data_IF_675507573065
#
_entry.id   IF_675507573065
#
_cell.length_a   1.000
_cell.length_b   1.000
_cell.length_c   1.000
_cell.angle_alpha   90.00
_cell.angle_beta   90.00
_cell.angle_gamma   90.00
#
_symmetry.space_group_name_H-M   'P 1'
#
loop_
_entity.id
_entity.type
_entity.pdbx_description
1 polymer ?
#
# COMPACT_ATOMS: atom_id res chain seq x y z
N UNK A 1 59.05 -58.76 -38.42
CA UNK A 1 57.55 -58.51 -38.97
C UNK A 1 56.92 -58.76 -37.59
N UNK A 2 56.06 -57.83 -37.47
CA UNK A 2 54.41 -58.10 -36.87
C UNK A 2 54.97 -57.71 -35.76
N UNK A 3 54.39 -56.65 -34.93
CA UNK A 3 53.11 -56.06 -34.81
C UNK A 3 52.39 -56.90 -33.27
N UNK A 4 52.08 -56.33 -32.82
CA UNK A 4 51.66 -55.12 -32.18
C UNK A 4 51.12 -55.23 -30.75
N UNK A 5 51.36 -54.07 -29.64
CA UNK A 5 49.84 -53.15 -29.44
C UNK A 5 49.09 -54.07 -28.08
N UNK A 6 48.76 -53.75 -27.04
CA UNK A 6 47.97 -52.66 -26.38
C UNK A 6 46.51 -53.83 -26.21
N UNK A 7 45.53 -54.25 -25.31
CA UNK A 7 45.15 -52.73 -24.70
C UNK A 7 44.40 -53.78 -23.20
N UNK A 8 44.09 -52.43 -22.33
CA UNK A 8 43.68 -52.53 -20.91
C UNK A 8 41.94 -52.57 -20.75
N UNK A 9 41.38 -53.43 -20.24
CA UNK A 9 39.96 -53.68 -19.81
C UNK A 9 39.54 -53.97 -18.56
N UNK A 10 39.55 -52.34 -17.66
CA UNK A 10 39.42 -52.44 -16.28
C UNK A 10 37.75 -52.22 -16.34
N UNK A 11 36.56 -53.17 -16.19
CA UNK A 11 35.51 -53.23 -15.83
C UNK A 11 35.11 -52.45 -14.77
N UNK A 12 34.51 -50.95 -14.62
CA UNK A 12 32.89 -50.35 -14.15
C UNK A 12 32.80 -51.14 -12.62
N UNK A 13 32.90 -49.90 -11.81
CA UNK A 13 31.65 -49.71 -10.86
C UNK A 13 31.99 -48.14 -10.35
N UNK A 14 31.33 -47.28 -11.46
CA UNK A 14 31.13 -46.28 -11.26
C UNK A 14 29.83 -45.41 -10.75
N UNK A 15 29.69 -45.48 -9.61
CA UNK A 15 28.88 -44.05 -9.10
C UNK A 15 27.54 -44.03 -10.26
N UNK A 16 26.18 -44.41 -9.38
CA UNK A 16 25.21 -43.54 -9.77
C UNK A 16 25.07 -42.44 -9.51
N UNK A 17 25.42 -41.28 -10.17
CA UNK A 17 25.25 -39.69 -10.41
C UNK A 17 23.94 -39.62 -10.92
N UNK A 18 22.65 -39.47 -9.85
CA UNK A 18 21.42 -39.10 -9.99
C UNK A 18 21.61 -37.34 -10.86
N UNK A 19 21.77 -37.12 -12.49
CA UNK A 19 21.45 -36.40 -12.62
C UNK A 19 20.37 -35.55 -12.46
N UNK A 20 20.69 -34.64 -11.70
CA UNK A 20 19.58 -33.53 -11.38
C UNK A 20 19.17 -32.90 -13.00
N UNK A 21 18.02 -32.85 -13.72
CA UNK A 21 18.30 -32.60 -14.47
C UNK A 21 17.81 -30.75 -14.44
N UNK A 22 19.46 -30.02 -15.45
CA UNK A 22 19.69 -28.67 -15.33
C UNK A 22 18.01 -27.76 -15.49
N UNK A 23 17.51 -27.50 -14.46
CA UNK A 23 16.56 -26.72 -14.34
C UNK A 23 16.86 -25.58 -15.75
N UNK A 24 16.35 -25.81 -16.96
CA UNK A 24 16.25 -24.78 -17.79
C UNK A 24 16.20 -23.52 -17.18
N UNK A 25 17.13 -22.14 -17.25
CA UNK A 25 17.48 -21.16 -17.22
C UNK A 25 16.68 -20.22 -18.08
N UNK A 26 15.35 -20.57 -17.40
CA UNK A 26 13.90 -19.54 -17.58
C UNK A 26 14.62 -18.30 -17.22
N UNK A 27 14.28 -17.72 -18.50
CA UNK A 27 14.82 -15.98 -18.23
C UNK A 27 14.29 -15.01 -17.33
N UNK A 28 14.91 -14.81 -16.49
CA UNK A 28 14.66 -13.69 -15.13
C UNK A 28 13.87 -12.81 -15.70
N UNK A 29 13.02 -12.83 -15.69
CA UNK A 29 11.81 -11.97 -16.19
C UNK A 29 12.32 -10.77 -15.74
N UNK A 30 12.51 -9.30 -15.70
CA UNK A 30 12.85 -8.43 -15.30
C UNK A 30 11.36 -7.75 -15.11
N UNK A 31 11.31 -7.65 -13.73
CA UNK A 31 9.50 -7.12 -13.32
C UNK A 31 10.09 -5.61 -12.52
N UNK A 32 11.06 -5.06 -12.58
CA UNK A 32 12.18 -3.80 -12.09
C UNK A 32 11.11 -2.97 -13.15
N UNK A 33 10.23 -1.64 -12.38
CA UNK A 33 10.13 -0.33 -13.20
C UNK A 33 11.26 0.40 -12.71
N UNK A 34 11.60 1.43 -13.61
CA UNK A 34 12.63 2.46 -13.32
C UNK A 34 12.25 3.73 -12.62
N UNK A 35 12.61 4.29 -12.25
CA UNK A 35 12.31 5.60 -11.62
C UNK A 35 11.36 6.70 -12.66
N UNK A 36 12.09 6.88 -13.97
CA UNK A 36 11.57 7.84 -14.86
C UNK A 36 10.49 7.08 -15.50
N UNK A 37 10.08 5.92 -15.72
CA UNK A 37 8.49 5.59 -15.66
C UNK A 37 7.95 5.74 -14.74
N UNK A 38 8.16 4.90 -13.77
CA UNK A 38 6.86 5.56 -12.87
C UNK A 38 6.90 7.62 -12.27
N UNK A 39 7.57 7.78 -12.66
CA UNK A 39 7.20 9.42 -12.73
C UNK A 39 6.08 9.97 -13.84
N UNK A 40 6.49 8.99 -15.47
CA UNK A 40 5.36 8.90 -16.68
C UNK A 40 4.19 8.53 -15.51
N UNK A 41 3.74 7.27 -15.07
CA UNK A 41 2.49 6.84 -14.25
C UNK A 41 2.06 8.05 -13.52
N UNK A 42 2.73 8.34 -12.71
CA UNK A 42 2.23 9.51 -11.58
C UNK A 42 1.66 10.76 -12.30
N UNK A 43 2.23 11.46 -13.35
CA UNK A 43 1.90 12.19 -14.16
C UNK A 43 0.78 12.08 -14.61
N UNK A 44 0.47 10.85 -15.60
CA UNK A 44 -0.06 10.39 -16.29
C UNK A 44 -1.96 10.03 -15.40
N UNK A 45 -1.97 9.27 -14.25
CA UNK A 45 -2.70 8.96 -13.28
C UNK A 45 -2.91 10.64 -12.83
N UNK A 46 -2.39 11.57 -12.29
CA UNK A 46 -2.73 12.41 -11.72
C UNK A 46 -3.55 13.43 -12.40
N UNK A 47 -3.49 13.44 -13.72
CA UNK A 47 -4.21 14.17 -15.27
C UNK A 47 -5.26 13.54 -15.35
N UNK A 48 -5.28 12.30 -15.59
CA UNK A 48 -6.29 11.52 -15.41
C UNK A 48 -7.38 11.56 -14.19
N UNK A 49 -6.78 11.89 -13.09
CA UNK A 49 -7.66 11.69 -11.12
C UNK A 49 -8.11 13.79 -11.32
N UNK A 50 -7.27 14.39 -12.34
CA UNK A 50 -7.94 15.70 -12.29
C UNK A 50 -9.42 15.75 -13.27
N UNK A 51 -8.54 15.65 -14.38
CA UNK A 51 -9.58 15.60 -15.86
C UNK A 51 -10.98 14.77 -15.59
N UNK A 52 -11.10 13.66 -14.44
CA UNK A 52 -11.89 13.07 -14.51
C UNK A 52 -12.76 13.16 -13.02
N UNK A 53 -12.98 14.78 -12.24
CA UNK A 53 -13.06 15.32 -11.36
C UNK A 53 -13.06 13.72 -10.10
N UNK A 54 -12.32 13.52 -10.20
CA UNK A 54 -12.03 12.43 -8.80
C UNK A 54 -11.86 12.93 -7.62
N UNK A 55 -12.71 12.45 -6.64
CA UNK A 55 -12.59 13.30 -5.20
C UNK A 55 -11.39 13.42 -4.56
N UNK A 56 -11.26 14.62 -4.26
CA UNK A 56 -10.37 14.85 -3.01
C UNK A 56 -9.07 15.70 -4.48
N UNK A 57 -9.61 15.41 -5.47
CA UNK A 57 -8.60 16.45 -6.45
C UNK A 57 -8.89 17.75 -6.91
N UNK A 58 -9.55 18.68 -6.70
CA UNK A 58 -10.86 19.71 -6.83
C UNK A 58 -9.56 20.63 -6.70
N UNK A 59 -8.41 20.50 -5.36
CA UNK A 59 -7.29 21.41 -5.53
C UNK A 59 -5.96 21.18 -6.16
N UNK A 60 -5.95 20.55 -7.28
CA UNK A 60 -5.00 19.79 -7.43
C UNK A 60 -4.16 20.50 -8.87
N UNK A 61 -5.66 21.18 -9.47
CA UNK A 61 -4.78 21.78 -10.54
C UNK A 61 -4.14 23.32 -10.44
N UNK A 62 -2.73 23.06 -11.25
CA UNK A 62 -1.70 23.81 -11.53
C UNK A 62 -0.79 23.30 -10.10
N UNK A 63 -1.17 22.19 -9.55
CA UNK A 63 -0.31 21.52 -9.00
C UNK A 63 0.84 21.02 -10.12
N UNK A 64 2.20 20.33 -9.33
CA UNK A 64 3.48 19.51 -10.31
C UNK A 64 3.90 18.61 -9.39
N UNK A 65 4.26 17.27 -10.28
CA UNK A 65 4.91 16.50 -9.43
C UNK A 65 6.82 16.94 -9.28
N UNK A 66 7.16 16.27 -7.87
CA UNK A 66 9.09 16.38 -8.07
C UNK A 66 9.24 15.33 -8.76
N UNK A 67 10.05 15.45 -9.48
CA UNK A 67 10.69 13.88 -10.61
C UNK A 67 11.64 13.18 -9.70
N UNK A 68 12.24 13.77 -8.59
CA UNK A 68 13.23 12.94 -7.63
C UNK A 68 12.03 12.11 -6.46
N UNK A 69 11.78 10.68 -6.93
CA UNK A 69 11.13 10.23 -5.92
C UNK A 69 12.04 9.78 -4.84
N UNK A 70 11.17 9.61 -3.53
CA UNK A 70 12.31 8.77 -2.66
C UNK A 70 11.89 7.26 -2.51
N UNK A 71 12.53 6.47 -2.78
CA UNK A 71 12.88 4.99 -3.08
C UNK A 71 12.12 4.49 -1.57
N UNK A 72 11.29 3.52 -2.09
CA UNK A 72 10.17 2.74 -0.45
C UNK A 72 10.91 1.36 -0.65
N UNK A 73 11.14 0.78 0.16
CA UNK A 73 11.23 -0.97 0.11
C UNK A 73 10.32 -1.18 1.25
N UNK A 74 9.96 -2.75 1.24
CA UNK A 74 9.29 -3.71 2.02
C UNK A 74 10.63 -3.63 2.68
N UNK A 75 9.74 -4.70 4.01
CA UNK A 75 10.56 -4.99 5.22
C UNK A 75 11.30 -6.61 4.82
N UNK A 76 11.12 -7.09 3.57
CA UNK A 76 11.89 -8.09 2.87
C UNK A 76 13.37 -7.61 2.02
N UNK A 77 13.39 -6.53 1.77
CA UNK A 77 14.03 -5.73 1.38
C UNK A 77 14.19 -5.39 -0.54
N UNK A 78 12.43 -6.17 -0.68
CA UNK A 78 12.42 -6.03 -2.29
C UNK A 78 12.02 -4.01 -2.32
N UNK A 79 12.22 -3.49 -3.43
CA UNK A 79 11.88 -2.09 -3.67
C UNK A 79 10.28 -2.47 -3.87
N UNK A 80 9.64 -1.54 -3.05
CA UNK A 80 7.77 -1.74 -3.46
C UNK A 80 7.60 -0.15 -4.50
N UNK A 81 8.15 1.13 -3.97
CA UNK A 81 7.60 2.33 -4.06
C UNK A 81 8.53 2.95 -4.87
N UNK A 82 8.06 4.06 -5.73
CA UNK A 82 8.73 5.22 -6.07
C UNK A 82 7.49 6.08 -5.82
N UNK A 83 7.72 6.91 -4.29
CA UNK A 83 6.94 8.20 -3.58
C UNK A 83 7.15 9.40 -4.40
N UNK A 84 6.44 9.94 -4.98
CA UNK A 84 6.43 11.15 -5.39
C UNK A 84 5.55 12.20 -4.67
N UNK A 85 6.10 13.52 -4.17
CA UNK A 85 5.89 14.55 -4.08
C UNK A 85 5.08 15.45 -4.91
N UNK A 86 3.61 15.65 -4.93
CA UNK A 86 2.87 16.76 -5.20
C UNK A 86 2.66 18.14 -4.65
N UNK A 87 3.49 18.88 -5.62
CA UNK A 87 3.76 20.45 -4.91
C UNK A 87 2.70 21.58 -5.69
N UNK A 88 2.00 22.07 -5.16
CA UNK A 88 1.23 23.47 -5.66
C UNK A 88 2.14 24.51 -5.05
N UNK A 89 2.67 25.56 -5.54
CA UNK A 89 2.74 26.75 -5.17
C UNK A 89 4.21 26.36 -3.82
N UNK A 90 5.05 25.48 -4.27
CA UNK A 90 6.06 24.94 -3.31
C UNK A 90 5.71 23.76 -1.88
N UNK A 91 4.35 24.19 -2.19
CA UNK A 91 3.48 23.32 -0.67
C UNK A 91 3.67 22.05 -1.37
N UNK A 92 3.85 21.24 -0.15
CA UNK A 92 3.16 19.51 -0.33
C UNK A 92 1.68 19.55 -0.19
N UNK A 93 0.60 18.88 -0.76
CA UNK A 93 -0.40 18.98 -1.07
C UNK A 93 -0.88 17.86 -1.66
N UNK A 94 -0.07 16.26 -1.53
CA UNK A 94 -0.03 14.94 -1.78
C UNK A 94 0.87 14.56 -2.06
N UNK A 95 0.57 13.10 -2.11
CA UNK A 95 1.70 11.92 -2.24
C UNK A 95 1.27 11.05 -3.43
N UNK A 96 1.92 10.75 -4.28
CA UNK A 96 1.86 9.21 -5.04
C UNK A 96 3.14 8.42 -5.12
N UNK A 97 2.27 7.13 -4.69
CA UNK A 97 3.23 5.95 -4.74
C UNK A 97 3.24 4.88 -6.16
N UNK A 98 4.07 4.82 -6.48
CA UNK A 98 3.55 3.87 -8.20
C UNK A 98 4.58 2.36 -7.71
N UNK A 99 3.75 1.77 -7.95
CA UNK A 99 4.74 0.32 -7.72
C UNK A 99 6.37 0.30 -8.64
N UNK A 100 7.42 0.20 -7.95
CA UNK A 100 8.83 -0.44 -8.50
C UNK A 100 8.82 -1.66 -9.50
N UNK A 101 7.74 -2.84 -8.97
CA UNK A 101 8.25 -4.07 -9.43
C UNK A 101 6.86 -4.28 -9.82
N UNK A 102 6.24 -4.77 -11.19
CA UNK A 102 5.41 -5.15 -11.78
C UNK A 102 4.19 -6.36 -11.42
N UNK A 103 5.01 -7.04 -10.48
CA UNK A 103 3.98 -8.06 -9.72
C UNK A 103 3.24 -7.10 -8.27
N UNK A 104 3.38 -6.01 -8.05
CA UNK A 104 2.71 -5.06 -7.57
C UNK A 104 1.29 -5.13 -7.88
N UNK A 105 0.53 -5.55 -9.35
CA UNK A 105 -0.25 -5.41 -10.14
C UNK A 105 -0.45 -3.72 -10.61
N UNK A 106 -1.37 -3.12 -10.38
CA UNK A 106 -1.83 -1.80 -11.25
C UNK A 106 -0.92 -0.72 -10.85
N UNK A 107 -0.44 -0.15 -11.68
CA UNK A 107 0.66 1.00 -11.48
C UNK A 107 0.81 2.39 -10.09
N UNK A 108 -0.48 2.69 -9.93
CA UNK A 108 -0.36 3.72 -8.74
C UNK A 108 -1.17 2.77 -7.81
N UNK A 109 -0.36 2.88 -6.41
CA UNK A 109 -0.61 2.60 -5.22
C UNK A 109 -1.60 2.98 -3.91
N UNK A 110 -0.92 4.12 -3.83
CA UNK A 110 -1.74 5.44 -2.69
C UNK A 110 -1.30 6.52 -3.51
N UNK A 111 -2.39 7.19 -3.40
CA UNK A 111 -2.41 8.67 -3.39
C UNK A 111 -3.19 9.40 -1.85
N UNK A 112 -2.42 9.84 -1.41
CA UNK A 112 -2.91 10.80 -0.21
C UNK A 112 -2.81 12.28 -0.78
N UNK A 113 -3.62 12.43 0.50
CA UNK A 113 -3.93 14.22 0.47
C UNK A 113 -2.91 14.79 1.73
N UNK A 114 -2.96 15.69 1.10
CA UNK A 114 -2.62 16.64 2.92
C UNK A 114 -1.40 16.03 3.61
N UNK A 115 -0.45 15.16 3.08
CA UNK A 115 0.35 14.73 4.15
C UNK A 115 1.57 15.59 4.97
N UNK A 116 1.37 15.00 6.52
CA UNK A 116 2.43 15.58 7.00
C UNK A 116 3.98 15.13 6.11
N UNK A 117 4.45 16.15 6.54
CA UNK A 117 6.13 15.72 5.72
C UNK A 117 7.03 15.76 7.18
N UNK A 118 7.69 14.83 6.82
CA UNK A 118 8.65 13.79 7.34
C UNK A 118 10.43 14.44 6.27
N UNK A 119 11.38 13.92 6.97
CA UNK A 119 12.97 14.04 7.01
C UNK A 119 13.23 12.60 6.75
N UNK A 120 12.81 11.56 5.19
CA UNK A 120 14.23 10.88 5.17
C UNK A 120 15.47 10.35 5.80
N UNK A 121 16.19 11.56 5.89
CA UNK A 121 18.07 11.25 5.93
C UNK A 121 17.24 11.42 7.49
N UNK A 122 16.93 12.19 8.32
CA UNK A 122 16.88 11.82 9.63
C UNK A 122 16.34 10.95 10.49
N UNK A 123 15.27 10.36 10.13
CA UNK A 123 14.99 8.78 10.04
C UNK A 123 16.19 7.57 9.68
N UNK A 124 16.52 7.68 9.06
CA UNK A 124 17.78 6.80 8.57
C UNK A 124 19.07 7.24 9.46
N UNK A 125 19.00 8.28 9.43
CA UNK A 125 20.40 8.60 10.76
C UNK A 125 19.72 8.10 12.17
N UNK A 126 19.19 8.18 12.68
CA UNK A 126 18.21 7.95 13.66
C UNK A 126 18.18 6.14 13.99
N UNK A 127 17.98 5.61 12.89
CA UNK A 127 17.89 4.03 12.73
C UNK A 127 19.60 3.80 12.94
N UNK A 128 20.27 4.09 12.10
CA UNK A 128 21.79 3.58 12.27
C UNK A 128 22.43 4.28 13.35
N UNK A 129 21.85 5.39 14.06
CA UNK A 129 22.27 5.51 15.36
C UNK A 129 22.35 4.32 16.94
N UNK A 130 21.07 4.32 16.50
CA UNK A 130 20.33 3.22 17.69
C UNK A 130 20.67 1.51 17.16
N UNK A 131 20.98 1.49 15.49
CA UNK A 131 22.13 -0.20 15.55
C UNK A 131 23.35 -0.38 15.87
N UNK A 132 23.69 1.27 15.72
CA UNK A 132 25.04 1.23 16.50
C UNK A 132 25.10 0.95 18.28
N UNK A 133 23.92 1.81 18.50
CA UNK A 133 24.21 1.70 19.86
C UNK A 133 23.91 0.00 20.43
N UNK A 134 22.88 -0.57 19.97
CA UNK A 134 22.53 -1.68 20.22
C UNK A 134 23.48 -2.81 19.79
N UNK A 135 24.27 -2.86 18.77
CA UNK A 135 25.48 -3.71 17.96
C UNK A 135 26.73 -2.97 17.73
N UNK A 136 27.41 -1.96 18.56
CA UNK A 136 28.71 -1.50 18.17
C UNK A 136 29.22 -2.48 17.81
N UNK A 137 29.77 -3.34 18.14
CA UNK A 137 30.67 -4.34 16.90
C UNK A 137 30.27 -4.91 15.71
N UNK A 138 28.68 -4.36 15.34
CA UNK A 138 28.31 -4.70 14.33
C UNK A 138 28.43 -4.36 12.95
N UNK A 139 28.67 -4.66 12.16
CA UNK A 139 28.47 -4.70 10.93
C UNK A 139 26.99 -3.71 10.03
N UNK A 140 27.01 -2.36 9.91
CA UNK A 140 25.84 -2.21 8.77
C UNK A 140 25.87 -2.88 7.56
N UNK A 141 24.99 -3.44 7.39
CA UNK A 141 24.72 -4.49 5.82
C UNK A 141 23.61 -2.58 4.65
N UNK A 142 23.10 -2.65 5.71
CA UNK A 142 22.05 -1.72 4.36
C UNK A 142 21.13 -0.66 5.85
N UNK A 143 20.88 0.79 5.15
CA UNK A 143 20.08 1.61 5.90
C UNK A 143 18.68 1.86 4.54
N UNK A 144 17.96 1.80 5.04
CA UNK A 144 16.97 2.33 3.91
C UNK A 144 15.67 2.71 4.43
N UNK A 145 14.70 3.70 3.54
CA UNK A 145 13.34 3.58 3.99
C UNK A 145 12.62 2.45 3.69
N UNK A 146 11.49 2.39 4.24
CA UNK A 146 10.69 0.82 4.10
C UNK A 146 9.08 1.39 4.66
N UNK A 147 8.07 0.79 3.97
CA UNK A 147 7.32 0.42 4.24
C UNK A 147 6.65 -0.59 5.58
N UNK A 148 7.17 -0.40 6.24
CA UNK A 148 6.35 -1.34 7.46
C UNK A 148 5.64 -1.59 8.21
N UNK A 149 4.63 -0.92 8.26
CA UNK A 149 3.16 -1.77 8.37
C UNK A 149 2.34 -0.35 7.71
N UNK A 150 1.80 -1.24 6.35
CA UNK A 150 0.94 -0.31 4.97
C UNK A 150 0.36 0.97 6.23
N UNK A 151 -0.41 1.80 5.65
CA UNK A 151 0.71 2.64 4.64
C UNK A 151 1.53 3.53 5.28
N UNK A 152 2.25 2.78 6.97
CA UNK A 152 3.06 3.85 8.14
C UNK A 152 4.29 3.43 7.41
N UNK A 153 5.51 4.49 6.93
CA UNK A 153 6.58 4.50 6.53
C UNK A 153 7.88 4.86 7.53
N UNK A 154 8.84 4.37 6.94
CA UNK A 154 10.03 4.27 8.57
C UNK A 154 11.11 4.43 8.15
N UNK A 155 12.39 4.14 8.78
CA UNK A 155 13.53 3.57 8.37
C UNK A 155 13.97 2.13 8.84
N UNK A 156 14.64 1.33 7.98
CA UNK A 156 14.58 0.04 8.26
C UNK A 156 16.63 0.19 8.55
N UNK A 157 17.43 0.13 9.26
CA UNK A 157 19.11 -1.11 9.05
C UNK A 157 19.19 -2.31 9.21
N UNK A 158 20.25 -2.95 8.59
CA UNK A 158 20.17 -4.02 8.90
C UNK A 158 21.25 -4.21 9.43
N UNK A 159 21.96 -4.12 10.48
CA UNK A 159 23.06 -4.83 11.22
C UNK A 159 23.21 -6.12 11.70
N UNK A 160 24.67 -6.93 10.70
CA UNK A 160 25.38 -7.90 11.09
C UNK A 160 26.02 -8.44 12.72
N UNK A 161 25.52 -8.73 13.34
CA UNK A 161 26.53 -9.52 14.45
C UNK A 161 28.05 -9.84 14.02
N UNK A 162 28.83 -9.23 14.45
CA UNK A 162 30.45 -9.99 13.75
C UNK A 162 30.48 -11.28 15.27
N UNK A 163 30.18 -11.27 16.06
CA UNK A 163 30.11 -12.47 17.33
C UNK A 163 29.46 -13.27 16.73
N UNK A 164 27.93 -13.32 16.78
CA UNK A 164 27.46 -14.26 16.29
C UNK A 164 26.89 -14.91 14.75
N UNK A 165 27.38 -13.69 13.76
CA UNK A 165 26.82 -13.58 12.34
C UNK A 165 25.85 -13.56 12.00
N UNK A 166 24.72 -12.93 13.23
CA UNK A 166 23.23 -12.91 12.99
C UNK A 166 23.10 -11.59 12.28
N UNK A 167 22.02 -11.53 11.48
CA UNK A 167 21.19 -10.52 11.15
C UNK A 167 20.18 -9.74 12.06
N UNK A 168 20.40 -8.84 12.19
CA UNK A 168 19.41 -8.03 12.86
C UNK A 168 18.53 -6.49 12.18
N UNK A 169 17.51 -6.55 12.37
CA UNK A 169 16.62 -5.00 11.53
C UNK A 169 16.38 -4.13 12.76
N UNK A 170 16.80 -3.30 12.58
CA UNK A 170 16.37 -1.81 13.35
C UNK A 170 15.41 -0.89 12.57
N UNK A 171 13.92 -0.56 13.10
CA UNK A 171 13.06 0.02 12.16
C UNK A 171 12.70 1.35 13.37
N UNK A 172 12.85 2.38 12.60
CA UNK A 172 12.13 3.82 13.03
C UNK A 172 11.13 4.43 12.47
N UNK A 173 10.50 4.88 13.15
CA UNK A 173 9.30 5.74 12.40
C UNK A 173 9.45 7.07 12.32
N UNK A 174 9.57 7.23 11.14
CA UNK A 174 9.71 8.74 10.10
C UNK A 174 9.02 10.01 10.48
N UNK A 175 8.09 9.95 11.42
CA UNK A 175 7.05 10.90 11.02
C UNK A 175 7.47 11.22 13.34
N UNK A 176 7.77 10.22 14.13
CA UNK A 176 7.83 10.32 15.38
C UNK A 176 9.26 10.30 15.72
N UNK A 177 10.58 9.39 14.51
CA UNK A 177 11.49 8.81 15.26
C UNK A 177 11.79 8.13 15.94
N UNK A 178 10.96 7.74 16.71
CA UNK A 178 10.68 6.57 17.89
C UNK A 178 11.29 4.95 16.82
N UNK A 179 11.84 4.37 18.08
CA UNK A 179 12.21 2.69 17.75
C UNK A 179 11.16 2.20 17.55
N UNK A 180 10.44 0.90 16.54
CA UNK A 180 9.59 0.61 16.36
C UNK A 180 10.05 -1.01 16.10
N UNK A 181 9.33 -1.66 17.42
CA UNK A 181 9.58 -3.26 17.55
C UNK A 181 10.00 -4.59 16.24
N UNK A 182 11.00 -4.84 16.03
CA UNK A 182 10.92 -5.94 15.10
C UNK A 182 9.52 -6.95 15.21
N UNK A 183 8.52 -6.97 15.26
CA UNK A 183 7.68 -8.15 15.82
C UNK A 183 6.51 -8.08 14.80
N UNK A 184 6.09 -9.16 14.51
CA UNK A 184 5.14 -9.05 13.58
C UNK A 184 3.86 -8.67 14.04
N UNK A 185 2.56 -7.96 13.09
CA UNK A 185 1.19 -7.68 13.81
C UNK A 185 1.00 -8.84 13.48
N UNK A 186 -0.27 -8.70 14.95
CA UNK A 186 -1.01 -9.81 15.12
C UNK A 186 -3.06 -9.21 15.31
N UNK A 187 -3.69 -9.97 15.54
CA UNK A 187 -5.01 -9.56 15.10
C UNK A 187 -5.34 -7.70 16.04
N UNK A 188 -4.83 -7.62 16.89
CA UNK A 188 -4.96 -6.83 18.00
C UNK A 188 -3.88 -6.21 18.10
N UNK A 189 -2.43 -6.02 17.36
CA UNK A 189 -1.34 -4.95 17.88
C UNK A 189 -0.59 -4.64 16.34
N UNK A 190 -0.47 -3.75 15.92
CA UNK A 190 0.32 -3.12 14.77
C UNK A 190 1.71 -3.89 15.17
N UNK A 191 2.67 -3.99 13.90
CA UNK A 191 3.89 -4.36 13.66
C UNK A 191 4.12 -4.85 12.26
N UNK A 192 5.26 -5.31 12.31
CA UNK A 192 6.02 -5.50 10.81
C UNK A 192 5.62 -6.12 10.03
N UNK A 193 5.08 -5.97 8.78
CA UNK A 193 4.33 -7.10 7.83
C UNK A 193 5.03 -6.51 6.48
N UNK A 194 4.77 -7.53 5.19
CA UNK A 194 5.11 -7.30 3.99
C UNK A 194 3.96 -6.67 3.11
N UNK A 195 3.97 -6.16 3.01
CA UNK A 195 2.87 -5.23 1.71
C UNK A 195 3.06 -6.50 0.34
N UNK A 196 4.18 -6.06 0.07
CA UNK A 196 4.74 -7.09 -1.32
C UNK A 196 4.12 -8.35 -1.25
N UNK A 197 4.32 -9.49 -0.05
CA UNK A 197 3.51 -10.55 0.22
C UNK A 197 2.48 -10.76 -0.38
N UNK A 198 1.71 -9.52 0.72
CA UNK A 198 0.31 -9.62 0.78
C UNK A 198 -0.75 -9.36 -0.35
N UNK A 199 0.03 -8.34 -1.53
CA UNK A 199 -0.35 -8.00 -2.98
C UNK A 199 0.29 -9.27 -3.70
N UNK A 200 0.74 -10.39 -3.79
CA UNK A 200 1.39 -11.46 -4.50
C UNK A 200 0.21 -12.68 -4.29
N UNK A 201 -0.85 -12.49 -2.96
CA UNK A 201 -1.94 -13.30 -2.93
C UNK A 201 -2.65 -13.30 -3.96
N UNK A 202 -2.94 -11.92 -4.14
CA UNK A 202 -4.07 -11.66 -5.85
C UNK A 202 -3.24 -12.53 -6.97
N UNK A 203 -2.20 -13.04 -6.99
CA UNK A 203 -1.74 -13.87 -7.79
C UNK A 203 -0.93 -13.20 -9.11
N UNK A 204 0.37 -13.86 -8.86
CA UNK A 204 1.14 -13.23 -9.96
C UNK A 204 0.40 -12.82 -11.57
N UNK A 205 -0.23 -13.89 -11.92
CA UNK A 205 -0.57 -13.61 -13.90
C UNK A 205 -1.73 -12.39 -13.15
N UNK A 206 -2.43 -12.50 -12.57
CA UNK A 206 -3.61 -11.58 -12.28
C UNK A 206 -2.31 -9.99 -12.17
N UNK A 207 -1.59 -10.09 -11.27
CA UNK A 207 -1.12 -8.60 -10.83
C UNK A 207 -0.45 -8.19 -12.44
N UNK A 208 0.36 -8.97 -13.06
CA UNK A 208 0.91 -8.46 -14.48
C UNK A 208 0.10 -7.88 -15.37
N UNK A 209 -1.37 -8.72 -15.57
CA UNK A 209 -2.68 -8.31 -16.75
C UNK A 209 -2.94 -7.02 -16.01
N UNK A 210 -3.10 -6.39 -14.86
CA UNK A 210 -3.08 -5.66 -13.94
C UNK A 210 -2.32 -4.28 -14.18
N UNK A 211 -1.01 -4.77 -14.30
CA UNK A 211 0.15 -3.54 -14.78
C UNK A 211 0.08 -3.56 -16.16
N UNK A 212 0.26 -4.18 -17.00
CA UNK A 212 -0.39 -3.76 -18.50
C UNK A 212 -1.25 -3.42 -18.56
N UNK A 213 -2.40 -3.14 -17.89
CA UNK A 213 -3.68 -2.58 -18.77
C UNK A 213 -3.38 -0.95 -17.85
N UNK A 214 -3.04 -0.72 -17.39
CA UNK A 214 -2.53 0.67 -15.76
C UNK A 214 -1.45 1.52 -17.08
N UNK A 215 -0.34 0.34 -17.19
CA UNK A 215 0.33 1.14 -18.23
C UNK A 215 -0.37 1.47 -19.38
N UNK A 216 -1.05 0.58 -20.53
CA UNK A 216 -1.73 1.03 -21.54
C UNK A 216 -2.72 2.66 -20.81
N UNK A 217 -3.02 2.06 -20.24
CA UNK A 217 -3.82 3.86 -19.62
C UNK A 217 -2.91 4.84 -19.52
N UNK A 218 -1.93 5.05 -18.99
CA UNK A 218 -0.99 5.74 -19.07
C UNK A 218 -0.31 6.34 -20.03
N UNK A 219 0.06 5.26 -21.35
CA UNK A 219 0.68 5.78 -22.26
C UNK A 219 -0.45 6.25 -23.00
N UNK A 220 -1.90 5.99 -23.59
CA UNK A 220 -2.96 6.51 -23.66
C UNK A 220 -2.81 8.27 -23.68
N UNK A 221 -2.76 8.40 -22.36
CA UNK A 221 -2.69 9.94 -22.01
C UNK A 221 -1.76 10.61 -22.31
N UNK A 222 -0.24 10.06 -22.09
CA UNK A 222 0.60 10.43 -22.67
C UNK A 222 0.50 10.86 -24.41
N UNK A 223 0.67 9.37 -25.02
CA UNK A 223 -0.06 10.01 -26.13
C UNK A 223 -0.81 11.26 -26.67
N UNK A 224 -2.22 11.16 -26.07
CA UNK A 224 -3.26 12.25 -26.03
C UNK A 224 -2.75 13.82 -25.73
N UNK A 225 -1.33 13.63 -24.79
CA UNK A 225 -0.89 15.15 -24.43
C UNK A 225 0.34 15.69 -25.66
N UNK A 226 0.69 14.76 -26.22
CA UNK A 226 2.09 14.85 -26.99
C UNK A 226 0.89 15.34 -28.45
N UNK A 227 0.02 14.54 -28.96
CA UNK A 227 -0.94 15.13 -29.84
C UNK A 227 -1.53 16.29 -30.01
N UNK A 228 -1.73 17.10 -28.46
CA UNK A 228 -2.36 17.87 -28.34
C UNK A 228 -1.27 19.41 -27.78
N UNK A 229 -0.01 19.01 -27.89
CA UNK A 229 1.38 19.55 -27.27
C UNK A 229 1.46 19.94 -25.70
N UNK A 230 0.54 18.96 -25.19
CA UNK A 230 0.60 19.26 -23.59
C UNK A 230 1.91 18.71 -23.33
N UNK A 231 2.85 19.36 -22.22
CA UNK A 231 4.16 18.16 -21.31
C UNK A 231 3.59 17.78 -20.07
N UNK A 232 3.17 16.55 -19.66
CA UNK A 232 2.80 15.83 -18.79
C UNK A 232 4.19 15.73 -17.91
N UNK A 233 5.17 16.25 -17.74
CA UNK A 233 6.18 16.52 -17.02
C UNK A 233 6.51 17.79 -16.09
N UNK A 234 5.45 18.80 -16.95
CA UNK A 234 5.15 19.85 -15.77
C UNK A 234 3.87 19.89 -15.14
N UNK A 235 3.72 21.39 -14.61
CA UNK A 235 2.29 21.92 -13.66
C UNK A 235 1.03 21.84 -14.66
N UNK A 236 -0.12 20.70 -13.69
CA UNK A 236 -0.85 20.96 -14.92
C UNK A 236 -2.14 21.80 -14.77
N UNK A 237 -1.94 22.92 -15.87
CA UNK A 237 -2.65 23.85 -15.62
C UNK A 237 -4.35 23.24 -16.17
N UNK A 238 -5.08 24.64 -16.25
CA UNK A 238 -6.98 24.58 -16.22
C UNK A 238 -6.71 24.00 -17.78
N UNK A 239 -5.72 24.79 -18.45
CA UNK A 239 -5.58 24.52 -20.08
C UNK A 239 -5.49 23.07 -20.38
N UNK A 240 -4.34 22.64 -19.90
CA UNK A 240 -4.24 21.24 -20.08
C UNK A 240 -5.08 20.72 -19.56
N UNK A 241 -6.09 20.48 -18.29
CA UNK A 241 -6.76 19.97 -18.25
C UNK A 241 -8.00 20.08 -19.58
N UNK A 242 -8.51 21.14 -19.70
CA UNK A 242 -9.64 21.50 -20.42
C UNK A 242 -9.23 20.73 -22.23
N UNK A 243 -8.03 20.92 -22.54
CA UNK A 243 -7.09 20.34 -23.63
C UNK A 243 -7.39 18.75 -23.19
N UNK A 244 -7.09 18.14 -22.80
CA UNK A 244 -6.89 16.54 -22.83
C UNK A 244 -8.14 16.09 -22.04
N UNK A 245 -9.15 16.56 -21.46
CA UNK A 245 -10.48 15.77 -20.81
C UNK A 245 -10.99 15.71 -21.83
N UNK A 246 -11.52 15.96 -23.40
CA UNK A 246 -11.50 15.57 -24.08
C UNK A 246 -11.02 14.28 -24.72
N UNK A 247 -10.24 13.72 -24.79
CA UNK A 247 -9.75 12.70 -25.34
C UNK A 247 -8.80 11.52 -24.10
N UNK A 248 -9.22 12.05 -23.15
CA UNK A 248 -9.51 11.14 -21.59
C UNK A 248 -10.78 10.76 -21.38
N UNK A 249 -11.25 10.03 -22.55
CA UNK A 249 -12.31 9.38 -22.46
C UNK A 249 -12.96 9.07 -21.32
N UNK A 250 -13.98 9.35 -20.49
CA UNK A 250 -14.42 8.79 -19.25
C UNK A 250 -14.69 7.46 -20.20
N UNK A 251 -14.41 6.33 -19.81
CA UNK A 251 -14.23 5.07 -20.56
C UNK A 251 -15.69 5.06 -19.71
N UNK A 252 -16.67 4.06 -20.23
CA UNK A 252 -18.08 3.98 -20.11
C UNK A 252 -17.69 3.12 -18.63
N UNK A 253 -16.63 2.81 -18.16
CA UNK A 253 -16.17 1.53 -16.91
C UNK A 253 -15.63 2.49 -15.90
N UNK A 254 -15.06 3.89 -16.38
CA UNK A 254 -15.20 4.47 -15.24
C UNK A 254 -16.21 5.42 -13.92
N UNK A 255 -15.88 4.34 -13.00
CA UNK A 255 -16.87 4.72 -11.79
C UNK A 255 -16.33 5.21 -10.99
N UNK A 256 -17.19 5.99 -9.85
CA UNK A 256 -16.83 6.82 -8.64
C UNK A 256 -17.73 6.53 -7.78
N UNK A 257 -17.75 5.97 -6.67
CA UNK A 257 -18.47 6.45 -5.55
C UNK A 257 -18.07 6.75 -4.08
N UNK A 258 -18.26 8.05 -3.71
CA UNK A 258 -17.69 8.34 -2.14
C UNK A 258 -18.79 8.62 -1.54
N UNK A 259 -19.02 7.60 -0.47
CA UNK A 259 -20.51 7.81 0.75
C UNK A 259 -20.06 9.36 1.30
N UNK A 260 -19.08 9.73 1.58
CA UNK A 260 -19.34 10.93 2.24
C UNK A 260 -18.57 11.02 3.88
N UNK A 261 -18.50 9.64 4.47
CA UNK A 261 -18.17 9.39 5.56
C UNK A 261 -17.05 10.11 6.53
N UNK A 262 -17.77 10.80 7.28
CA UNK A 262 -16.02 11.59 8.24
C UNK A 262 -15.30 10.44 8.77
N UNK A 263 -14.06 11.20 8.64
CA UNK A 263 -12.75 10.33 9.48
C UNK A 263 -12.84 11.40 10.48
N UNK A 264 -12.52 9.91 10.96
CA UNK A 264 -11.68 10.30 12.74
C UNK A 264 -10.34 9.41 13.32
N UNK A 265 -9.65 10.61 13.60
CA UNK A 265 -7.98 9.70 13.90
C UNK A 265 -8.27 8.99 15.56
N UNK A 266 -8.03 7.82 15.69
CA UNK A 266 -8.03 6.95 17.14
C UNK A 266 -7.10 7.89 17.82
N UNK A 267 -7.86 7.54 19.43
CA UNK A 267 -6.99 8.57 20.41
C UNK A 267 -6.16 7.95 21.37
N UNK A 268 -5.97 6.49 21.20
CA UNK A 268 -4.31 5.56 21.59
C UNK A 268 -4.51 4.71 20.55
N UNK A 269 -2.76 4.21 20.78
CA UNK A 269 -2.20 3.56 19.59
C UNK A 269 -3.01 2.24 19.39
N UNK A 270 -3.85 1.63 20.48
CA UNK A 270 -4.81 0.66 19.72
C UNK A 270 -6.04 0.68 19.60
N UNK A 271 -7.06 1.95 19.22
CA UNK A 271 -8.38 2.11 19.27
C UNK A 271 -8.43 1.94 17.25
N UNK A 272 -7.82 1.61 16.65
CA UNK A 272 -7.89 1.49 15.54
C UNK A 272 -9.49 1.05 15.16
N UNK A 273 -10.15 0.31 15.36
CA UNK A 273 -11.07 -1.04 15.81
C UNK A 273 -12.58 0.48 16.30
N UNK A 274 -11.91 0.83 17.32
CA UNK A 274 -13.39 2.05 18.11
C UNK A 274 -13.20 3.36 17.17
N UNK A 275 -12.29 3.73 16.92
CA UNK A 275 -12.40 4.80 15.77
C UNK A 275 -13.15 4.31 14.59
N UNK A 276 -12.60 3.55 13.71
CA UNK A 276 -13.82 2.95 12.29
C UNK A 276 -14.89 2.62 12.78
N UNK A 277 -15.07 2.19 13.81
CA UNK A 277 -16.36 1.84 14.47
C UNK A 277 -17.51 3.33 14.96
N UNK A 278 -16.47 4.23 15.38
CA UNK A 278 -17.00 5.62 15.52
C UNK A 278 -17.59 6.26 14.14
N UNK A 279 -16.36 6.24 12.99
CA UNK A 279 -17.01 6.88 11.40
C UNK A 279 -18.43 5.61 11.30
N UNK A 280 -18.28 4.67 11.11
CA UNK A 280 -19.69 3.72 10.62
C UNK A 280 -20.96 4.52 11.57
N UNK A 281 -20.50 4.70 13.02
CA UNK A 281 -22.11 5.02 13.37
C UNK A 281 -22.46 6.41 13.16
N UNK A 282 -21.00 7.28 13.10
CA UNK A 282 -21.65 8.86 12.99
C UNK A 282 -22.38 8.73 11.45
N UNK A 283 -22.19 7.46 10.34
CA UNK A 283 -22.13 7.70 8.49
C UNK A 283 -23.89 6.62 8.90
N UNK A 284 -24.16 5.42 9.89
CA UNK A 284 -25.50 4.95 9.77
C UNK A 284 -26.22 5.33 10.39
N UNK A 285 -25.78 5.87 11.66
CA UNK A 285 -26.81 6.02 12.57
C UNK A 285 -27.31 7.76 13.08
N UNK A 286 -25.58 8.68 12.53
CA UNK A 286 -25.84 9.81 13.03
C UNK A 286 -25.46 10.65 14.33
N UNK A 287 -24.48 9.66 14.63
CA UNK A 287 -24.41 9.67 16.24
C UNK A 287 -22.67 9.61 16.53
N UNK A 288 -22.16 10.02 17.23
CA UNK A 288 -20.70 10.61 17.58
C UNK A 288 -19.88 9.87 18.72
N UNK A 289 -20.28 8.89 19.34
CA UNK A 289 -19.80 8.24 20.57
C UNK A 289 -18.46 8.42 20.81
N UNK A 290 -18.17 8.52 22.46
CA UNK A 290 -16.25 8.53 22.40
C UNK A 290 -15.85 7.05 22.22
N UNK A 291 -14.97 7.07 21.46
CA UNK A 291 -13.79 5.92 21.28
C UNK A 291 -13.97 5.05 22.78
N UNK A 292 -13.46 5.85 23.90
CA UNK A 292 -13.67 4.81 24.93
C UNK A 292 -14.80 4.21 25.37
N UNK A 293 -16.03 4.81 25.14
CA UNK A 293 -17.24 4.12 25.15
C UNK A 293 -17.41 2.68 24.28
N UNK A 294 -17.17 2.84 22.82
CA UNK A 294 -16.80 1.37 21.72
C UNK A 294 -16.18 0.29 22.12
N UNK A 295 -15.12 0.92 22.92
CA UNK A 295 -13.91 0.35 23.19
C UNK A 295 -14.61 -0.78 24.22
N UNK A 296 -15.27 -0.34 25.28
CA UNK A 296 -15.71 -0.89 26.70
C UNK A 296 -16.31 -1.76 26.38
N UNK A 297 -17.96 -1.06 25.37
CA UNK A 297 -18.84 -1.82 24.67
C UNK A 297 -18.21 -3.55 23.46
N UNK A 298 -17.01 -3.02 23.05
CA UNK A 298 -16.25 -4.61 22.37
C UNK A 298 -15.59 -5.15 23.27
N UNK A 299 -15.98 -5.61 24.68
CA UNK A 299 -14.69 -6.08 25.57
C UNK A 299 -13.49 -5.86 24.89
N UNK A 300 -13.20 -4.61 24.91
CA UNK A 300 -11.65 -4.69 25.02
C UNK A 300 -10.56 -4.14 26.30
N UNK A 301 -9.59 -5.12 26.10
CA UNK A 301 -8.73 -5.12 27.26
C UNK A 301 -7.12 -4.53 27.39
N UNK A 302 -7.05 -3.30 27.55
CA UNK A 302 -5.62 -2.26 27.32
C UNK A 302 -4.49 -2.84 27.66
N UNK A 303 -2.89 -2.82 26.98
CA UNK A 303 -3.24 -1.68 26.21
C UNK A 303 -3.49 -2.33 24.79
N UNK A 304 -4.51 -3.34 24.11
CA UNK A 304 -4.43 -4.11 23.00
C UNK A 304 -5.69 -3.65 22.21
N UNK A 305 -5.57 -3.88 21.18
CA UNK A 305 -6.87 -3.78 20.19
C UNK A 305 -8.10 -4.57 20.01
N UNK A 306 -8.91 -4.26 19.54
CA UNK A 306 -9.89 -5.62 19.82
C UNK A 306 -9.76 -6.43 18.08
N UNK A 307 -10.82 -7.38 18.54
CA UNK A 307 -10.63 -8.80 17.22
C UNK A 307 -11.60 -7.86 16.74
N UNK A 308 -11.92 -9.00 15.42
CA UNK A 308 -13.14 -9.28 14.66
C UNK A 308 -14.25 -9.02 15.28
N UNK A 309 -14.31 -10.68 16.32
CA UNK A 309 -15.46 -10.86 16.82
C UNK A 309 -16.00 -10.03 18.16
N UNK A 310 -14.79 -8.71 18.90
CA UNK A 310 -15.50 -8.19 19.61
C UNK A 310 -15.94 -6.74 19.03
N UNK A 311 -15.33 -6.41 17.64
CA UNK A 311 -15.80 -5.17 16.87
C UNK A 311 -17.57 -5.69 16.67
N UNK A 312 -17.78 -6.66 16.17
CA UNK A 312 -19.17 -7.05 16.12
C UNK A 312 -20.10 -6.90 17.63
N UNK A 313 -19.55 -7.17 18.63
CA UNK A 313 -20.33 -6.90 19.49
C UNK A 313 -20.98 -5.26 19.79
N UNK A 314 -20.49 -4.18 19.28
CA UNK A 314 -20.94 -3.29 19.24
C UNK A 314 -21.49 -2.89 17.98
N UNK A 315 -21.38 -3.48 16.62
CA UNK A 315 -22.16 -3.61 15.54
C UNK A 315 -23.23 -3.67 16.00
N UNK A 316 -23.88 -5.26 16.56
CA UNK A 316 -24.78 -5.99 16.39
C UNK A 316 -25.56 -5.43 17.48
N UNK A 317 -25.09 -4.80 18.69
CA UNK A 317 -26.10 -4.40 20.04
C UNK A 317 -26.99 -3.51 19.63
N UNK A 318 -28.16 -3.89 20.27
CA UNK A 318 -28.94 -2.85 19.84
C UNK A 318 -28.94 -1.38 21.14
N UNK A 319 -27.46 -1.99 21.81
CA UNK A 319 -27.33 -0.59 22.83
C UNK A 319 -25.88 0.26 22.00
N UNK A 320 -25.70 -0.81 20.69
CA UNK A 320 -24.75 -0.12 20.31
C UNK A 320 -24.97 0.57 18.66
N UNK A 321 -24.51 -0.27 17.58
CA UNK A 321 -25.23 0.29 16.23
C UNK A 321 -26.47 -0.19 16.18
N UNK A 322 -26.52 -1.42 16.53
CA UNK A 322 -27.96 -1.46 15.81
C UNK A 322 -27.80 -2.13 14.65
N UNK A 323 -26.94 -2.82 14.38
CA UNK A 323 -26.50 -3.68 12.63
C UNK A 323 -26.80 -5.20 13.00
N UNK A 324 -28.05 -5.97 13.50
CA UNK A 324 -27.67 -7.33 13.80
C UNK A 324 -27.43 -8.11 12.99
N UNK A 325 -27.13 -8.14 11.50
CA UNK A 325 -26.63 -9.02 10.36
C UNK A 325 -25.27 -8.68 10.05
N UNK A 326 -24.80 -7.77 10.61
CA UNK A 326 -23.17 -6.92 10.26
C UNK A 326 -22.48 -8.67 10.31
N UNK A 327 -21.61 -8.83 9.42
CA UNK A 327 -20.11 -10.32 9.59
C UNK A 327 -19.13 -9.84 9.16
N UNK A 328 -18.08 -10.50 9.53
CA UNK A 328 -16.72 -10.33 9.64
C UNK A 328 -16.56 -11.42 8.45
N UNK A 329 -15.33 -11.05 7.23
CA UNK A 329 -15.15 -11.89 6.35
C UNK A 329 -13.83 -12.03 6.21
N UNK A 330 -12.53 -12.85 5.21
CA UNK A 330 -11.33 -13.03 5.22
C UNK A 330 -11.36 -12.70 3.51
N UNK A 331 -12.77 -13.49 3.10
CA UNK A 331 -12.82 -13.47 1.63
C UNK A 331 -12.82 -11.79 1.17
N UNK A 332 -12.00 -11.61 0.89
CA UNK A 332 -11.94 -10.12 -0.15
C UNK A 332 -11.94 -9.99 -1.19
N UNK A 333 -13.35 -9.22 -2.01
CA UNK A 333 -13.11 -8.86 -3.57
C UNK A 333 -13.13 -7.41 -4.07
N UNK A 334 -13.08 -6.85 -5.32
CA UNK A 334 -13.35 -5.78 -5.54
C UNK A 334 -14.72 -5.73 -5.56
N UNK A 335 -15.31 -7.03 -6.53
CA UNK A 335 -16.53 -6.50 -6.64
C UNK A 335 -17.53 -6.51 -5.46
N UNK A 336 -16.96 -7.20 -4.08
CA UNK A 336 -17.77 -7.65 -2.74
C UNK A 336 -17.50 -5.69 -2.44
N UNK A 337 -16.68 -5.32 -2.49
CA UNK A 337 -16.67 -3.60 -1.93
C UNK A 337 -17.25 -2.63 -2.54
N UNK A 338 -17.74 -3.27 -4.25
CA UNK A 338 -18.49 -2.44 -5.13
C UNK A 338 -20.21 -2.74 -4.42
N UNK A 339 -20.17 -3.76 -4.28
CA UNK A 339 -21.60 -4.27 -4.21
C UNK A 339 -21.97 -3.68 -2.29
N UNK A 340 -21.03 -3.51 -1.60
CA UNK A 340 -21.68 -2.57 -0.30
C UNK A 340 -21.81 -1.44 -0.73
N UNK A 341 -20.78 -1.11 -1.02
CA UNK A 341 -20.65 0.57 -1.38
C UNK A 341 -22.07 1.22 -2.13
N UNK A 342 -22.29 0.60 -3.21
CA UNK A 342 -23.53 0.79 -4.32
C UNK A 342 -24.36 0.96 -3.00
N UNK A 343 -25.11 -0.09 -2.53
CA UNK A 343 -26.29 -0.09 -1.41
C UNK A 343 -25.64 0.88 -0.44
N UNK A 344 -25.28 1.71 -0.09
CA UNK A 344 -24.59 2.78 0.44
C UNK A 344 -24.42 2.64 1.94
N UNK A 345 -23.48 1.20 1.72
CA UNK A 345 -22.66 0.53 2.97
C UNK A 345 -21.28 0.78 3.07
N UNK A 346 -20.86 1.80 3.91
CA UNK A 346 -19.47 1.99 4.20
C UNK A 346 -19.47 0.59 5.46
N UNK A 347 -17.86 0.19 5.15
CA UNK A 347 -17.96 -0.67 5.74
C UNK A 347 -16.20 -0.91 6.43
N UNK A 348 -15.74 -1.74 7.58
CA UNK A 348 -14.39 -2.18 7.41
C UNK A 348 -13.37 -2.74 7.19
N UNK A 349 -12.53 -2.17 6.45
CA UNK A 349 -11.23 -2.69 5.85
C UNK A 349 -9.95 -2.80 6.62
N UNK A 350 -9.71 -4.01 6.48
CA UNK A 350 -8.78 -4.79 7.57
C UNK A 350 -7.11 -5.00 6.99
N UNK A 351 -5.81 -4.38 7.22
CA UNK A 351 -4.99 -4.61 7.07
C UNK A 351 -4.05 -5.62 8.44
N UNK A 352 -3.16 -6.29 8.59
CA UNK A 352 -2.50 -6.86 9.31
C UNK A 352 -2.59 -5.80 10.68
N UNK A 353 -2.77 -6.43 11.71
CA UNK A 353 -2.86 -5.30 13.11
C UNK A 353 -3.88 -4.19 12.98
N UNK A 354 -4.61 -3.62 12.13
CA UNK A 354 -4.96 -2.54 11.74
C UNK A 354 -6.49 -2.41 10.96
N UNK A 355 -7.47 -1.13 11.59
CA UNK A 355 -8.33 -1.29 11.11
C UNK A 355 -9.05 0.00 10.56
N UNK A 356 -9.35 0.03 9.32
CA UNK A 356 -9.72 1.33 8.48
C UNK A 356 -11.07 1.50 7.72
N UNK A 357 -12.18 2.20 7.62
CA UNK A 357 -13.08 2.54 6.68
C UNK A 357 -13.38 2.29 5.19
N UNK A 358 -13.24 1.73 4.71
CA UNK A 358 -13.93 1.93 3.30
C UNK A 358 -14.91 2.52 3.03
N UNK A 359 -14.78 4.01 2.54
CA UNK A 359 -15.67 4.73 2.14
C UNK A 359 -16.32 4.67 0.73
N UNK A 360 -16.07 4.29 -0.22
CA UNK A 360 -15.98 4.20 -1.63
C UNK A 360 -15.13 3.82 -2.36
N UNK A 361 -14.87 3.72 -3.70
CA UNK A 361 -13.77 2.92 -4.88
C UNK A 361 -14.48 3.66 -5.58
N UNK A 362 -13.13 2.93 -6.66
CA UNK A 362 -13.24 4.11 -8.06
C UNK A 362 -12.76 3.34 -8.96
N UNK A 363 -12.88 2.95 -9.72
CA UNK A 363 -12.71 2.16 -11.30
C UNK A 363 -12.08 3.40 -12.43
N UNK A 364 -10.97 2.94 -13.11
CA UNK A 364 -10.58 4.28 -14.17
C UNK A 364 -9.19 3.58 -14.95
N UNK A 365 -9.91 3.40 -16.02
CA UNK A 365 -9.63 1.91 -17.14
C UNK A 365 -10.02 0.52 -16.69
N UNK A 366 -9.32 0.13 -16.02
CA UNK A 366 -8.94 -1.09 -15.83
C UNK A 366 -8.73 -1.39 -14.00
N UNK A 367 -7.89 -0.11 -13.75
CA UNK A 367 -7.66 0.29 -11.96
C UNK A 367 -8.65 0.47 -11.02
N UNK A 368 -8.30 -0.34 -9.93
CA UNK A 368 -9.15 -0.91 -8.66
C UNK A 368 -8.48 -0.01 -7.94
N UNK A 369 -9.28 1.16 -7.39
CA UNK A 369 -9.49 1.72 -5.98
C UNK A 369 -10.59 1.73 -4.60
N UNK A 370 -9.27 1.37 -3.64
CA UNK A 370 -10.72 2.11 -2.69
C UNK A 370 -11.11 3.22 -2.11
N UNK A 371 -11.60 4.18 -1.50
CA UNK A 371 -11.57 5.14 -0.21
C UNK A 371 -11.12 4.68 0.53
N UNK A 372 -10.38 5.27 1.45
CA UNK A 372 -9.95 4.75 2.90
C UNK A 372 -10.03 5.86 3.76
N UNK A 373 -10.84 5.98 4.85
CA UNK A 373 -10.56 6.60 6.08
C UNK A 373 -10.18 6.02 7.10
N UNK A 374 -8.50 6.27 7.03
CA UNK A 374 -7.96 5.50 7.88
C UNK A 374 -7.56 6.21 8.99
N UNK A 375 -8.10 5.93 10.38
CA UNK A 375 -7.78 6.33 12.05
C UNK A 375 -6.31 6.68 12.15
N UNK A 376 -5.20 5.52 11.61
CA UNK A 376 -3.59 5.98 12.34
C UNK A 376 -3.15 5.35 10.68
N UNK A 377 -2.14 6.25 10.46
CA UNK A 377 -1.47 7.60 11.44
C UNK A 377 -2.49 8.73 11.56
N UNK A 378 -2.27 9.66 12.59
CA UNK A 378 -3.30 10.36 12.99
C UNK A 378 -3.24 11.55 12.75
N UNK A 379 -2.22 11.78 11.31
CA UNK A 379 -1.98 12.61 10.74
C UNK A 379 -2.15 12.58 9.39
N UNK A 380 -3.31 11.73 8.84
CA UNK A 380 -3.70 11.46 7.63
C UNK A 380 -5.53 11.34 7.90
N UNK A 381 -5.99 12.83 8.53
CA UNK A 381 -7.04 12.98 8.89
C UNK A 381 -8.24 13.20 7.77
N UNK A 382 -7.56 12.95 6.36
CA UNK A 382 -8.30 12.90 5.32
C UNK A 382 -8.49 11.57 4.82
N UNK A 383 -9.24 11.13 3.81
CA UNK A 383 -9.37 10.44 3.47
C UNK A 383 -8.53 9.96 2.36
N UNK A 384 -8.33 8.98 1.58
CA UNK A 384 -7.26 8.94 0.76
C UNK A 384 -7.40 7.90 -0.68
N UNK A 385 -6.89 7.26 -2.22
CA UNK A 385 -7.08 6.43 -2.29
C UNK A 385 -5.69 5.34 -2.59
N UNK A 386 -6.17 4.44 -2.40
CA UNK A 386 -5.48 3.41 -2.67
C UNK A 386 -5.59 2.09 -3.63
N UNK A 387 -5.03 1.18 -4.33
CA UNK A 387 -5.05 0.22 -4.86
C UNK A 387 -5.45 -0.93 -4.35
N UNK A 388 -6.78 -1.43 -4.53
CA UNK A 388 -6.94 -2.75 -4.06
C UNK A 388 -6.15 -3.76 -3.79
N UNK A 389 -6.24 -4.40 -3.42
CA UNK A 389 -5.31 -5.83 -2.50
C UNK A 389 -4.83 -5.44 -1.67
N UNK A 390 -4.44 -4.84 -0.81
CA UNK A 390 -3.87 -4.68 0.97
C UNK A 390 -4.35 -5.13 1.94
N UNK A 391 -6.26 -5.18 1.70
CA UNK A 391 -7.05 -5.69 2.73
C UNK A 391 -6.51 -7.80 3.02
N UNK A 392 -6.79 -7.64 4.34
CA UNK A 392 -6.81 -9.19 4.42
C UNK A 392 -7.86 -9.96 4.97
N UNK A 393 -9.05 -8.50 5.41
CA UNK A 393 -10.35 -9.03 6.22
C UNK A 393 -11.25 -7.52 5.52
N UNK A 394 -12.62 -7.65 6.25
CA UNK A 394 -13.52 -6.91 6.15
C UNK A 394 -14.85 -7.48 7.10
N UNK A 395 -15.55 -6.50 7.81
CA UNK A 395 -16.61 -6.39 8.30
C UNK A 395 -17.58 -5.47 7.50
N UNK A 396 -18.34 -6.19 7.04
CA UNK A 396 -19.96 -5.31 6.42
C UNK A 396 -20.57 -5.42 7.44
N UNK A 397 -21.53 -4.04 7.52
CA UNK A 397 -22.39 -3.51 8.78
C UNK A 397 -23.60 -3.41 8.07
N UNK A 398 -24.76 -4.54 8.48
CA UNK A 398 -26.19 -4.88 8.14
C UNK A 398 -26.90 -4.21 8.96
N UNK A 399 -28.17 -3.92 8.79
CA UNK A 399 -29.35 -4.24 9.31
C UNK A 399 -30.45 -5.63 9.31
#
# INVERSE_FOLDING_TARGET
NKIGVSILVLATLLVGMVLIPAVSAQEEKDYSVTAEEAFKHANANMINFIATNTSGFENWTGASIDSKPLELYDPTGQKLYYQFSVLKNKTLIGIIDIAADKRLGQTVQLVLFEPKPFDATTAMNKSREIAKNEYPEGEIKSTQMVVYDYPIVGAMTIVKDKTTGVEHRIFVDAYTLEKVEDKPATETEPGIWSIYEQRLKNGIDNNLRHWQKSDELAKSIEQAAVNKGVSINAAVTEENIKKLSADITKSRTDVEVDLGATVYAQITSYYCGPATAKMLTEYYNDENPHQTTIYEMMNGVAPNGVTNSQQLLYYRSSNGMNKPDSFSTTTVSFAGAMNEINNGGPFKSGVPGHARMCRGYKISGSNEYLRIGDPNPIYFCVPYWEAFGSEDDRIYVRS
#
